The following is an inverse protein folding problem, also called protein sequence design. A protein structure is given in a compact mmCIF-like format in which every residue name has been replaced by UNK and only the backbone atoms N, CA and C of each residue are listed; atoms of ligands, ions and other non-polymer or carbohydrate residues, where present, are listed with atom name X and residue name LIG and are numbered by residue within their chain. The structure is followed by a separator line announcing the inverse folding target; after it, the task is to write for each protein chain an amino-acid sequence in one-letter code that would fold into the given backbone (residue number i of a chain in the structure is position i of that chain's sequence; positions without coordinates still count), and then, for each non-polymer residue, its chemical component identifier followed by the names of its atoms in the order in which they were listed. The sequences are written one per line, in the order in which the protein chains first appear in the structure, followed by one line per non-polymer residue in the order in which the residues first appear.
data_IF_816776096822
#
_entry.id   IF_816776096822
#
_cell.length_a   1.000
_cell.length_b   1.000
_cell.length_c   1.000
_cell.angle_alpha   90.00
_cell.angle_beta   90.00
_cell.angle_gamma   90.00
#
_symmetry.space_group_name_H-M   'P 1'
#
loop_
_entity.id
_entity.type
_entity.pdbx_description
1 polymer ?
#
# COMPACT_ATOMS: atom_id res chain seq x y z
N UNK A 1 -17.16 19.82 28.35
CA UNK A 1 -17.54 19.15 27.13
C UNK A 1 -17.90 19.96 25.92
N UNK A 2 -16.86 19.94 24.74
CA UNK A 2 -16.65 20.48 23.53
C UNK A 2 -17.92 21.26 23.00
N UNK A 3 -19.13 21.03 23.06
CA UNK A 3 -20.52 21.43 22.43
C UNK A 3 -20.25 20.33 21.85
N UNK A 4 -19.99 19.39 21.23
CA UNK A 4 -20.58 18.16 20.24
C UNK A 4 -22.21 17.92 20.85
N UNK A 5 -22.67 17.49 19.61
CA UNK A 5 -23.79 17.47 19.28
C UNK A 5 -23.78 15.35 18.97
N UNK A 6 -23.90 14.81 20.16
CA UNK A 6 -24.04 13.35 19.74
C UNK A 6 -24.93 12.99 18.51
N UNK A 7 -24.61 12.31 17.64
CA UNK A 7 -25.82 11.52 16.77
C UNK A 7 -25.18 10.04 16.92
N UNK A 8 -26.50 9.63 17.26
CA UNK A 8 -27.03 7.98 17.75
C UNK A 8 -27.51 7.38 16.20
N UNK A 9 -26.70 6.21 15.28
CA UNK A 9 -27.39 5.44 14.54
C UNK A 9 -28.39 4.43 15.81
N UNK A 10 -29.42 4.04 15.20
CA UNK A 10 -30.23 3.33 15.35
C UNK A 10 -30.10 2.22 15.09
N UNK A 11 -30.45 0.85 16.16
CA UNK A 11 -29.95 -0.35 16.58
C UNK A 11 -30.37 -1.38 14.81
N UNK A 12 -29.74 -1.91 14.53
CA UNK A 12 -30.30 -2.62 12.57
C UNK A 12 -30.35 -1.51 11.74
N UNK A 13 -30.18 -0.37 11.73
CA UNK A 13 -30.15 0.44 10.66
C UNK A 13 -28.58 1.07 10.02
N UNK A 14 -27.74 0.18 9.22
CA UNK A 14 -26.94 0.59 9.05
C UNK A 14 -26.84 1.95 8.04
N UNK A 15 -27.79 2.14 7.62
CA UNK A 15 -27.67 3.42 6.47
C UNK A 15 -27.08 4.94 7.56
N UNK A 16 -27.26 5.01 8.03
CA UNK A 16 -26.95 6.34 8.66
C UNK A 16 -25.08 6.53 9.29
N UNK A 17 -24.45 5.03 9.35
CA UNK A 17 -22.62 4.62 9.37
C UNK A 17 -22.12 3.77 8.77
N UNK A 18 -23.00 3.35 7.31
CA UNK A 18 -22.14 2.63 6.09
C UNK A 18 -21.01 3.08 5.49
N UNK A 19 -20.92 4.62 5.74
CA UNK A 19 -19.53 4.74 5.25
C UNK A 19 -18.55 4.23 6.51
N UNK A 20 -18.55 4.36 7.89
CA UNK A 20 -17.33 4.56 8.51
C UNK A 20 -17.70 2.14 8.44
N UNK A 21 -19.24 1.63 8.32
CA UNK A 21 -18.63 0.50 8.42
C UNK A 21 -17.95 0.05 7.50
N UNK A 22 -18.00 0.43 6.04
CA UNK A 22 -17.18 0.20 5.09
C UNK A 22 -15.78 0.63 4.87
N UNK A 23 -15.69 1.38 5.40
CA UNK A 23 -13.45 2.00 6.04
C UNK A 23 -13.64 0.75 6.82
N UNK A 24 -14.27 0.48 7.65
CA UNK A 24 -13.89 -0.31 9.38
C UNK A 24 -13.62 -2.19 8.38
N UNK A 25 -14.63 -2.42 7.67
CA UNK A 25 -14.63 -3.63 6.93
C UNK A 25 -12.84 -3.44 5.88
N UNK A 26 -13.05 -2.90 5.39
CA UNK A 26 -11.64 -2.69 4.25
C UNK A 26 -10.86 -2.71 5.12
N UNK A 27 -10.58 -2.08 6.87
CA UNK A 27 -9.16 -1.79 7.52
C UNK A 27 -9.11 -3.74 7.93
N UNK A 28 -9.98 -3.88 8.76
CA UNK A 28 -10.17 -5.49 8.79
C UNK A 28 -10.02 -6.64 8.07
N UNK A 29 -10.09 -6.23 6.95
CA UNK A 29 -9.53 -7.45 5.59
C UNK A 29 -8.39 -7.02 4.95
N UNK A 30 -7.51 -5.93 5.64
CA UNK A 30 -5.88 -5.70 5.27
C UNK A 30 -5.55 -5.93 6.65
N UNK A 31 -6.02 -5.98 7.58
CA UNK A 31 -5.22 -6.01 8.91
C UNK A 31 -4.70 -7.93 9.07
N UNK A 32 -6.19 -8.52 8.74
CA UNK A 32 -6.20 -10.14 8.54
C UNK A 32 -5.62 -10.79 7.96
N UNK A 33 -5.40 -10.38 6.71
CA UNK A 33 -4.24 -10.71 5.64
C UNK A 33 -2.67 -10.14 6.47
N UNK A 34 -1.85 -9.07 6.93
CA UNK A 34 -1.05 -8.88 7.64
C UNK A 34 -0.81 -9.91 8.65
N UNK A 35 -1.41 -10.22 9.56
CA UNK A 35 -1.59 -10.96 11.09
C UNK A 35 -1.55 -12.19 10.66
N UNK A 36 -1.92 -12.73 9.45
CA UNK A 36 -1.93 -14.26 9.06
C UNK A 36 0.21 -14.65 8.58
N UNK A 37 0.47 -13.35 7.94
CA UNK A 37 2.02 -13.39 7.94
C UNK A 37 2.82 -13.35 9.01
N UNK A 38 2.53 -12.59 10.09
CA UNK A 38 3.17 -11.98 11.48
C UNK A 38 2.92 -12.99 12.55
N UNK A 39 3.10 -13.79 12.27
CA UNK A 39 2.71 -15.42 13.28
C UNK A 39 3.64 -15.74 14.25
N UNK A 40 3.87 -15.58 15.42
CA UNK A 40 4.73 -15.92 16.38
C UNK A 40 4.57 -17.25 17.45
N UNK A 41 4.89 -17.99 18.04
CA UNK A 41 4.80 -19.02 18.82
C UNK A 41 5.01 -18.56 20.19
N UNK A 42 3.81 -18.57 20.93
CA UNK A 42 3.98 -17.69 22.27
C UNK A 42 3.85 -19.21 23.43
N UNK A 43 4.67 -19.38 23.93
CA UNK A 43 5.16 -20.74 24.86
C UNK A 43 3.89 -21.30 25.64
N UNK A 44 2.71 -20.47 26.11
CA UNK A 44 1.71 -20.12 27.18
C UNK A 44 0.43 -20.16 25.79
N UNK A 45 0.86 -19.19 24.55
CA UNK A 45 -0.30 -19.02 24.24
C UNK A 45 -0.66 -19.68 22.37
N UNK A 46 0.30 -20.26 22.05
CA UNK A 46 0.47 -20.79 20.62
C UNK A 46 0.86 -19.83 19.71
N UNK A 47 0.25 -19.63 18.73
CA UNK A 47 0.32 -19.29 17.40
C UNK A 47 -0.17 -17.92 17.71
N UNK A 48 0.13 -16.56 18.23
CA UNK A 48 -0.37 -15.50 18.00
C UNK A 48 0.34 -14.51 17.37
N UNK A 49 -0.03 -13.24 17.24
CA UNK A 49 0.35 -11.98 16.21
C UNK A 49 0.48 -10.56 17.12
N UNK A 50 1.03 -10.31 16.77
CA UNK A 50 0.80 -8.67 17.31
C UNK A 50 0.20 -7.73 16.71
N UNK A 51 -1.13 -7.58 16.49
CA UNK A 51 -1.87 -6.71 16.01
C UNK A 51 -1.78 -5.23 15.84
N UNK A 52 -1.47 -4.91 16.86
CA UNK A 52 -1.22 -3.63 17.77
C UNK A 52 -0.14 -3.20 16.84
N UNK A 53 1.00 -3.66 16.79
CA UNK A 53 2.02 -3.29 16.24
C UNK A 53 1.97 -2.82 14.40
N UNK A 54 1.23 -3.42 13.75
CA UNK A 54 0.67 -3.19 12.73
C UNK A 54 -0.01 -2.00 12.13
N UNK A 55 -1.02 -1.90 13.51
CA UNK A 55 -2.04 -0.84 13.25
C UNK A 55 -1.68 0.44 12.27
N UNK A 56 -0.45 1.26 12.49
CA UNK A 56 -0.14 2.20 11.99
C UNK A 56 0.12 2.16 10.75
N UNK A 57 0.60 0.70 10.20
CA UNK A 57 1.12 0.21 9.10
C UNK A 57 -0.09 0.41 8.29
N UNK A 58 -1.25 -0.36 8.31
CA UNK A 58 -2.44 -0.57 8.12
C UNK A 58 -3.18 1.03 7.75
N UNK A 59 -3.23 1.90 9.03
CA UNK A 59 -3.57 2.97 8.71
C UNK A 59 -3.38 3.92 7.56
N UNK A 60 -1.88 3.96 6.99
CA UNK A 60 -0.69 4.43 6.62
C UNK A 60 -1.34 3.96 5.37
N UNK A 61 -1.80 2.67 4.72
CA UNK A 61 -1.48 1.78 3.82
C UNK A 61 -3.09 2.13 3.21
N UNK A 62 -3.87 2.41 3.67
CA UNK A 62 -5.69 2.54 3.53
C UNK A 62 -5.53 4.15 2.85
N UNK A 63 -5.09 5.39 3.91
CA UNK A 63 -4.81 6.64 3.71
C UNK A 63 -4.16 6.98 2.14
N UNK A 64 -2.96 6.16 1.82
CA UNK A 64 -2.34 6.49 0.73
C UNK A 64 -2.92 4.92 -0.85
N UNK A 65 -3.99 4.73 -0.23
CA UNK A 65 -4.52 3.89 -1.61
C UNK A 65 -5.83 4.75 -1.83
N UNK A 66 -5.58 4.37 -3.25
CA UNK A 66 -6.66 5.12 -3.84
C UNK A 66 -8.56 4.43 -3.60
N UNK A 67 -9.14 5.25 -3.52
CA UNK A 67 -10.64 4.97 -3.09
C UNK A 67 -11.39 4.87 -4.34
N UNK A 68 -11.97 3.71 -4.93
CA UNK A 68 -13.17 3.07 -5.85
C UNK A 68 -13.96 4.61 -6.57
N UNK A 69 -14.72 4.95 -5.17
CA UNK A 69 -15.60 5.93 -4.87
C UNK A 69 -15.33 7.29 -5.25
N UNK A 70 -14.04 7.57 -5.04
CA UNK A 70 -13.46 9.86 -4.90
C UNK A 70 -12.77 9.27 -6.19
N UNK A 71 -12.07 8.05 -6.48
CA UNK A 71 -10.69 8.13 -7.66
C UNK A 71 -9.36 8.83 -6.93
N UNK A 72 -9.22 9.26 -5.65
CA UNK A 72 -8.58 9.54 -4.51
C UNK A 72 -8.06 8.89 -3.69
N UNK A 73 -6.54 9.42 -3.16
CA UNK A 73 -6.22 8.93 -1.88
C UNK A 73 -7.00 9.43 -0.57
N UNK A 74 -7.01 9.08 0.42
CA UNK A 74 -7.55 9.64 1.48
C UNK A 74 -7.13 10.65 1.90
N UNK A 75 -5.73 10.50 2.20
CA UNK A 75 -5.00 11.48 2.69
C UNK A 75 -4.94 12.98 2.38
N UNK A 76 -4.92 12.86 0.89
CA UNK A 76 -5.07 14.18 0.06
C UNK A 76 -6.27 14.93 0.46
N UNK A 77 -7.39 14.20 1.02
CA UNK A 77 -8.61 15.10 0.42
C UNK A 77 -8.44 15.50 1.88
N UNK A 78 -8.12 14.76 2.79
CA UNK A 78 -7.58 15.36 4.59
C UNK A 78 -6.39 16.41 4.97
N UNK A 79 -5.34 15.85 4.17
CA UNK A 79 -4.43 16.24 5.07
C UNK A 79 -4.08 17.71 3.44
N UNK A 80 -4.51 17.26 2.91
CA UNK A 80 -3.91 18.44 1.74
C UNK A 80 -2.62 17.38 0.59
N UNK A 81 -2.36 16.49 1.18
CA UNK A 81 -1.21 15.78 -0.04
C UNK A 81 -0.58 14.15 1.17
N UNK A 82 0.13 13.74 0.36
CA UNK A 82 0.72 12.20 0.82
C UNK A 82 1.81 12.23 1.44
N UNK A 83 1.89 11.41 2.79
CA UNK A 83 3.29 11.66 3.39
C UNK A 83 4.28 10.19 2.82
N UNK A 84 5.46 11.01 2.61
CA UNK A 84 6.20 10.17 1.98
C UNK A 84 6.62 8.84 2.51
N UNK A 85 6.74 8.10 1.45
CA UNK A 85 6.05 6.56 1.45
C UNK A 85 7.85 6.24 1.90
N UNK A 86 7.86 5.12 2.75
CA UNK A 86 9.51 4.86 3.05
C UNK A 86 10.27 3.93 1.77
N UNK A 87 9.40 3.67 0.84
CA UNK A 87 10.03 3.26 -0.39
C UNK A 87 10.46 4.82 -1.15
N UNK A 88 9.64 5.62 -1.05
CA UNK A 88 9.85 6.92 -1.98
C UNK A 88 11.28 7.88 -0.95
N UNK A 89 11.47 7.17 0.43
CA UNK A 89 12.39 8.13 1.33
C UNK A 89 14.04 6.77 0.54
N UNK A 90 13.81 5.64 0.75
CA UNK A 90 14.77 4.95 0.14
C UNK A 90 14.99 5.16 -1.34
N UNK A 91 14.10 5.30 -2.74
CA UNK A 91 14.27 5.88 -3.83
C UNK A 91 15.18 6.89 -3.85
N UNK A 92 14.71 8.03 -3.41
CA UNK A 92 15.91 9.10 -3.82
C UNK A 92 17.13 9.15 -3.20
N UNK A 93 17.76 8.24 -2.23
CA UNK A 93 18.81 7.99 -2.15
C UNK A 93 19.25 6.87 -3.29
N UNK A 94 18.67 5.71 -4.08
CA UNK A 94 19.01 5.29 -4.72
C UNK A 94 19.43 6.14 -6.06
N UNK A 95 21.03 5.98 -6.41
CA UNK A 95 21.27 6.42 -7.89
C UNK A 95 20.00 6.75 -8.78
N UNK A 96 19.25 7.72 -9.10
CA UNK A 96 18.85 8.04 -10.37
C UNK A 96 19.36 7.83 -11.70
N UNK A 97 19.52 6.59 -12.56
CA UNK A 97 19.98 5.86 -13.49
C UNK A 97 19.89 6.95 -14.32
N UNK A 98 21.35 7.87 -14.45
CA UNK A 98 21.15 8.91 -15.65
C UNK A 98 19.90 8.23 -16.64
N UNK A 99 19.63 9.21 -17.45
CA UNK A 99 19.18 8.93 -18.99
C UNK A 99 19.44 8.33 -19.86
N UNK A 100 20.31 8.76 -19.93
CA UNK A 100 22.09 8.41 -20.85
C UNK A 100 22.72 6.58 -20.45
N UNK A 101 22.37 6.00 -19.05
CA UNK A 101 22.45 4.59 -18.28
C UNK A 101 21.79 3.81 -19.09
N UNK A 102 20.22 4.20 -19.08
CA UNK A 102 18.97 3.49 -19.20
C UNK A 102 18.94 4.12 -21.03
N UNK A 103 19.25 4.91 -21.32
CA UNK A 103 19.40 4.55 -23.24
C UNK A 103 20.82 4.01 -24.09
N UNK A 104 21.94 3.45 -23.24
CA UNK A 104 23.04 2.64 -23.22
C UNK A 104 22.38 1.39 -22.87
N UNK A 105 21.52 0.81 -21.93
CA UNK A 105 21.49 -0.33 -21.31
C UNK A 105 20.18 -1.10 -22.70
N UNK A 106 19.07 -0.13 -23.20
CA UNK A 106 18.19 -0.17 -24.65
C UNK A 106 18.84 -0.63 -25.84
N UNK A 107 20.07 0.07 -26.17
CA UNK A 107 21.52 -0.05 -27.26
C UNK A 107 21.62 -1.45 -27.49
N UNK A 108 22.47 -1.96 -26.29
CA UNK A 108 23.22 -2.76 -25.78
C UNK A 108 22.13 -4.22 -25.71
N UNK A 109 21.07 -4.17 -25.17
CA UNK A 109 20.05 -5.07 -25.41
C UNK A 109 19.36 -5.30 -26.89
N UNK A 110 19.50 -4.49 -27.62
CA UNK A 110 18.96 -4.15 -29.16
C UNK A 110 20.21 -5.03 -29.64
N UNK A 111 21.30 -4.26 -29.37
CA UNK A 111 22.57 -5.17 -30.16
C UNK A 111 22.84 -6.17 -30.10
N UNK A 112 22.77 -7.43 -28.40
CA UNK A 112 22.56 -8.12 -28.30
C UNK A 112 21.68 -9.47 -28.68
N UNK A 113 20.24 -8.78 -28.93
CA UNK A 113 19.47 -9.63 -29.63
C UNK A 113 19.39 -9.62 -31.19
N UNK A 114 20.49 -8.85 -31.84
CA UNK A 114 20.80 -8.50 -33.43
C UNK A 114 21.38 -9.56 -33.42
N UNK A 115 22.91 -9.68 -32.56
CA UNK A 115 23.62 -10.31 -32.70
C UNK A 115 23.21 -11.99 -32.23
N UNK A 116 22.19 -12.57 -31.18
CA UNK A 116 21.42 -13.85 -31.37
C UNK A 116 21.41 -14.17 -32.39
N UNK A 117 20.19 -13.26 -33.11
CA UNK A 117 19.59 -13.02 -34.32
C UNK A 117 20.56 -14.03 -35.24
N UNK A 118 21.75 -13.28 -35.58
CA UNK A 118 22.91 -13.28 -37.39
C UNK A 118 23.26 -14.55 -36.59
N UNK A 119 23.75 -15.09 -35.33
CA UNK A 119 24.28 -15.68 -34.76
C UNK A 119 23.24 -17.34 -35.52
N UNK A 120 21.91 -17.32 -34.55
CA UNK A 120 20.75 -18.50 -34.99
C UNK A 120 20.58 -18.99 -36.77
N UNK A 121 20.50 -17.14 -37.38
CA UNK A 121 20.55 -17.68 -39.32
C UNK A 121 22.11 -18.30 -39.68
N UNK A 122 22.96 -18.28 -38.96
CA UNK A 122 24.24 -18.58 -39.54
C UNK A 122 23.89 -20.45 -39.77
N UNK A 123 23.78 -20.86 -38.45
CA UNK A 123 23.56 -22.24 -38.41
C UNK A 123 22.44 -22.91 -39.37
#
# INVERSE_FOLDING_TARGET
MLGTKLAFSTAYHPQTDGLAERMIQTMEDIHRRFCAYSMEYKYHEGYTHDWVTILPAVQLAYNTSQHSTTGKEPALGEKGGNPLLPVEHLKKNLLTIDPTAKDLHEIWKRAWDTAAKCIAEAE
#
